data_IF_125433782977
#
_entry.id   IF_125433782977
#
_cell.length_a   1.000
_cell.length_b   1.000
_cell.length_c   1.000
_cell.angle_alpha   90.00
_cell.angle_beta   90.00
_cell.angle_gamma   90.00
#
_symmetry.space_group_name_H-M   'P 1'
#
loop_
_entity.id
_entity.type
_entity.pdbx_description
1 polymer ?
#
# COMPACT_ATOMS: atom_id res chain seq x y z
N UNK A 1 10.58 0.22 -28.04
CA UNK A 1 9.97 -0.89 -28.40
C UNK A 1 11.93 -1.58 -27.70
N UNK A 2 11.56 -1.82 -26.41
CA UNK A 2 12.55 -2.58 -25.31
C UNK A 2 12.76 -2.46 -24.38
N UNK A 3 11.83 -2.14 -23.33
CA UNK A 3 12.32 -2.84 -21.95
C UNK A 3 12.84 -1.92 -21.12
N UNK A 4 12.82 -0.89 -21.09
CA UNK A 4 13.93 -0.15 -20.50
C UNK A 4 13.49 1.28 -19.22
N UNK A 5 12.20 1.15 -18.80
CA UNK A 5 12.28 1.88 -17.38
C UNK A 5 10.72 1.59 -16.12
N UNK A 6 10.61 0.26 -16.34
CA UNK A 6 9.51 -0.19 -15.56
C UNK A 6 9.88 -0.83 -14.43
N UNK A 7 11.26 -1.19 -14.42
CA UNK A 7 11.65 -1.85 -12.65
C UNK A 7 11.85 -0.29 -11.40
N UNK A 8 12.04 0.99 -12.30
CA UNK A 8 12.63 1.80 -11.63
C UNK A 8 11.69 2.15 -9.94
N UNK A 9 10.67 1.67 -9.85
CA UNK A 9 9.63 1.44 -9.21
C UNK A 9 9.75 0.47 -7.61
N UNK A 10 10.71 0.12 -7.79
CA UNK A 10 11.48 -0.81 -6.62
C UNK A 10 12.33 -0.39 -5.77
N UNK A 11 12.71 1.05 -6.42
CA UNK A 11 13.55 1.83 -6.01
C UNK A 11 12.87 2.99 -5.50
N UNK A 12 11.94 3.41 -5.62
CA UNK A 12 11.03 4.23 -4.90
C UNK A 12 10.38 4.07 -3.18
N UNK A 13 10.77 3.07 -2.73
CA UNK A 13 10.45 2.41 -1.83
C UNK A 13 11.17 2.96 -0.04
N UNK A 14 12.10 3.57 -0.79
CA UNK A 14 13.79 3.86 0.24
C UNK A 14 14.54 4.94 0.24
N UNK A 15 13.94 6.20 -0.09
CA UNK A 15 14.70 7.32 0.29
C UNK A 15 13.97 8.41 1.45
N UNK A 16 14.59 8.07 2.78
CA UNK A 16 14.55 9.11 3.71
C UNK A 16 13.22 8.54 4.43
N UNK A 17 13.40 8.26 5.67
CA UNK A 17 12.88 7.98 6.52
C UNK A 17 14.12 7.89 7.74
N UNK A 18 14.58 8.92 7.66
CA UNK A 18 14.75 9.40 9.27
C UNK A 18 14.11 10.22 10.49
N UNK A 19 14.15 10.13 11.33
CA UNK A 19 14.12 10.48 12.55
C UNK A 19 11.96 9.87 12.81
N UNK A 20 11.85 9.30 14.40
CA UNK A 20 10.24 9.42 14.45
C UNK A 20 9.84 7.88 14.36
N UNK A 21 9.77 7.04 15.49
CA UNK A 21 9.23 5.72 15.83
C UNK A 21 7.59 5.98 15.65
N UNK A 22 7.16 6.11 14.54
CA UNK A 22 5.92 5.80 13.77
C UNK A 22 6.12 4.13 13.54
N UNK A 23 5.11 3.91 13.60
CA UNK A 23 5.13 2.00 12.76
C UNK A 23 4.41 2.65 11.24
N UNK A 24 5.29 2.58 10.23
CA UNK A 24 5.43 2.68 9.01
C UNK A 24 4.59 1.67 8.81
N UNK A 25 3.04 1.85 8.65
CA UNK A 25 1.68 1.09 8.33
C UNK A 25 2.01 1.33 6.44
N UNK A 26 2.78 0.16 6.06
CA UNK A 26 2.99 -0.41 5.09
C UNK A 26 2.22 -0.04 3.89
N UNK A 27 2.23 0.49 2.80
CA UNK A 27 1.21 0.96 1.89
C UNK A 27 0.51 -0.66 1.62
N UNK A 28 -1.02 -1.27 1.28
CA UNK A 28 -1.57 -2.28 1.16
C UNK A 28 -1.34 -2.27 -0.22
N UNK A 29 -1.44 -3.67 -0.31
CA UNK A 29 -1.61 -4.24 -1.60
C UNK A 29 -2.70 -5.30 -1.79
N UNK A 30 -3.34 -4.92 -2.95
CA UNK A 30 -4.40 -6.03 -3.63
C UNK A 30 -4.04 -6.54 -4.92
N UNK A 31 -4.56 -7.79 -4.88
CA UNK A 31 -4.11 -8.70 -6.44
C UNK A 31 -5.27 -8.45 -7.03
N UNK A 32 -5.75 -7.80 -8.21
CA UNK A 32 -6.54 -7.99 -9.15
C UNK A 32 -6.74 -9.05 -9.71
N UNK A 33 -8.04 -10.63 -9.75
CA UNK A 33 -7.21 -11.25 -10.79
C UNK A 33 -8.83 -11.40 -11.70
N UNK A 34 -8.43 -11.99 -12.80
CA UNK A 34 -8.76 -11.71 -13.96
C UNK A 34 -10.11 -12.58 -14.02
N UNK A 35 -11.04 -12.29 -14.56
CA UNK A 35 -12.00 -13.11 -15.07
C UNK A 35 -13.09 -13.28 -16.41
N UNK A 36 -13.45 -14.04 -16.65
CA UNK A 36 -13.97 -14.49 -17.39
C UNK A 36 -15.33 -14.27 -18.26
N UNK A 37 -16.37 -14.35 -16.80
CA UNK A 37 -17.72 -14.08 -16.76
C UNK A 37 -17.78 -12.72 -15.63
N UNK A 38 -18.07 -11.17 -16.23
CA UNK A 38 -17.91 -10.00 -15.63
C UNK A 38 -19.12 -10.33 -14.35
N UNK A 39 -19.18 -9.51 -13.60
CA UNK A 39 -20.62 -9.53 -12.73
C UNK A 39 -21.60 -8.47 -13.70
N UNK A 40 -22.89 -8.83 -13.18
CA UNK A 40 -24.11 -7.78 -13.81
C UNK A 40 -23.93 -6.75 -12.87
N UNK A 41 -23.58 -5.21 -13.07
CA UNK A 41 -23.93 -4.16 -12.19
C UNK A 41 -25.12 -3.82 -11.47
N UNK A 42 -25.54 -4.74 -10.88
CA UNK A 42 -26.89 -4.37 -10.01
C UNK A 42 -27.05 -4.16 -8.73
N UNK A 43 -25.95 -4.16 -8.21
CA UNK A 43 -25.66 -3.65 -6.86
C UNK A 43 -25.98 -4.99 -5.84
N UNK A 44 -25.90 -6.15 -6.30
CA UNK A 44 -25.89 -7.66 -5.31
C UNK A 44 -24.63 -8.42 -6.11
N UNK A 45 -24.28 -8.44 -4.74
CA UNK A 45 -22.69 -9.39 -4.54
C UNK A 45 -23.15 -10.60 -4.56
N UNK A 46 -24.19 -11.41 -5.17
CA UNK A 46 -24.35 -12.47 -5.36
C UNK A 46 -23.82 -13.28 -6.84
N UNK A 47 -23.29 -12.33 -8.11
CA UNK A 47 -22.41 -13.09 -9.23
C UNK A 47 -21.22 -13.65 -8.19
N UNK A 48 -21.27 -15.13 -9.40
CA UNK A 48 -20.51 -16.29 -8.73
C UNK A 48 -18.88 -15.81 -9.19
N UNK A 49 -18.98 -15.05 -9.99
CA UNK A 49 -17.49 -14.11 -10.07
C UNK A 49 -16.52 -13.91 -8.76
N UNK A 50 -17.55 -12.83 -8.11
CA UNK A 50 -17.15 -12.64 -6.78
C UNK A 50 -16.55 -13.87 -5.96
N UNK A 51 -16.97 -14.76 -5.81
CA UNK A 51 -15.70 -15.69 -5.04
C UNK A 51 -14.44 -16.34 -5.50
N UNK A 52 -14.18 -15.72 -6.50
CA UNK A 52 -12.86 -15.82 -7.46
C UNK A 52 -12.05 -14.58 -6.71
N UNK A 53 -12.92 -13.59 -5.98
CA UNK A 53 -11.57 -12.33 -5.60
C UNK A 53 -11.25 -12.55 -4.51
N UNK A 54 -10.28 -11.76 -3.98
CA UNK A 54 -9.74 -11.91 -2.74
C UNK A 54 -10.75 -10.59 -2.33
N UNK A 55 -11.38 -11.24 -0.83
CA UNK A 55 -11.99 -10.00 0.04
C UNK A 55 -10.93 -9.62 1.24
N UNK A 56 -10.83 -7.90 0.72
CA UNK A 56 -10.02 -7.47 1.91
C UNK A 56 -10.85 -6.51 2.43
N UNK A 57 -10.90 -6.26 3.97
CA UNK A 57 -11.16 -5.06 4.78
C UNK A 57 -10.08 -4.07 5.51
N UNK A 58 -10.44 -4.00 6.85
CA UNK A 58 -9.71 -3.29 7.91
C UNK A 58 -9.29 -2.06 7.29
N UNK A 59 -10.25 -1.47 7.04
CA UNK A 59 -10.35 0.23 7.15
C UNK A 59 -9.79 0.92 8.46
N UNK A 60 -9.19 1.84 8.16
CA UNK A 60 -9.09 2.89 9.74
C UNK A 60 -9.58 4.63 9.24
N UNK A 61 -9.66 5.22 10.05
CA UNK A 61 -10.10 6.75 10.19
C UNK A 61 -8.72 7.67 9.73
N UNK A 62 -8.94 7.95 8.86
CA UNK A 62 -8.24 9.43 8.55
C UNK A 62 -8.63 10.54 8.98
N UNK A 63 -7.52 11.70 8.91
CA UNK A 63 -8.38 12.92 9.12
C UNK A 63 -8.38 12.85 10.72
N UNK A 64 -7.89 12.17 11.76
CA UNK A 64 -7.98 12.30 13.49
C UNK A 64 -6.24 11.67 13.71
N UNK A 65 -5.94 12.78 14.85
CA UNK A 65 -4.48 12.81 15.17
C UNK A 65 -4.04 11.15 15.64
N UNK A 66 -4.90 10.26 15.49
CA UNK A 66 -4.73 8.91 15.81
C UNK A 66 -4.97 8.13 14.78
N UNK A 67 -4.58 7.41 13.89
CA UNK A 67 -4.99 6.44 12.92
C UNK A 67 -6.16 5.11 13.93
N UNK A 68 -6.98 4.83 13.68
CA UNK A 68 -7.75 3.74 14.58
C UNK A 68 -9.06 3.27 13.91
N UNK A 69 -9.42 1.91 14.29
CA UNK A 69 -10.50 1.65 13.71
C UNK A 69 -12.07 2.27 13.56
N UNK A 70 -12.34 2.55 12.65
CA UNK A 70 -13.83 2.90 12.44
C UNK A 70 -14.67 2.41 13.24
N UNK A 71 -16.08 3.01 13.22
CA UNK A 71 -17.36 2.61 14.17
C UNK A 71 -17.67 1.27 13.06
N UNK A 72 -17.49 1.31 12.02
CA UNK A 72 -18.17 0.34 11.06
C UNK A 72 -17.38 -0.27 9.99
N UNK A 73 -17.34 -1.20 9.66
CA UNK A 73 -16.02 -1.73 8.12
C UNK A 73 -16.83 -1.51 7.08
N UNK A 74 -15.69 -1.58 6.25
CA UNK A 74 -16.04 -1.45 4.60
C UNK A 74 -15.27 -2.94 3.84
N UNK A 75 -15.76 -3.80 3.13
CA UNK A 75 -15.09 -4.52 2.22
C UNK A 75 -15.17 -4.42 1.43
N UNK A 76 -14.22 -5.07 0.69
CA UNK A 76 -14.25 -5.14 -1.43
C UNK A 76 -13.51 -6.29 -1.79
N UNK A 77 -13.93 -6.44 -2.93
CA UNK A 77 -13.05 -7.23 -3.86
C UNK A 77 -12.81 -6.81 -5.46
N UNK A 78 -12.57 -6.64 -6.35
CA UNK A 78 -11.54 -6.20 -7.34
C UNK A 78 -11.96 -7.50 -8.17
N UNK A 79 -12.53 -7.48 -9.66
CA UNK A 79 -11.96 -7.94 -10.15
C UNK A 79 -11.87 -7.32 -11.72
N UNK A 80 -11.15 -7.96 -13.09
CA UNK A 80 -11.14 -7.36 -13.83
C UNK A 80 -11.31 -8.25 -15.52
N UNK A 81 -11.76 -7.52 -16.29
CA UNK A 81 -11.38 -8.27 -17.96
C UNK A 81 -10.50 -7.88 -18.93
N UNK A 82 -10.75 -7.85 -20.10
CA UNK A 82 -9.65 -7.08 -21.46
C UNK A 82 -10.53 -6.24 -21.20
N UNK A 83 -11.54 -5.42 -20.84
CA UNK A 83 -12.11 -3.84 -20.77
C UNK A 83 -12.07 -3.33 -19.55
N UNK A 84 -12.61 -3.96 -18.93
CA UNK A 84 -13.13 -3.25 -17.37
C UNK A 84 -12.47 -3.64 -15.77
N UNK A 85 -12.40 -3.01 -14.77
CA UNK A 85 -12.08 -3.23 -13.52
C UNK A 85 -13.95 -2.85 -13.33
N UNK A 86 -13.86 -4.30 -12.53
CA UNK A 86 -15.09 -4.65 -11.70
C UNK A 86 -14.66 -4.73 -10.34
N UNK A 87 -15.96 -3.63 -9.49
CA UNK A 87 -15.73 -3.54 -7.78
C UNK A 87 -16.86 -3.52 -7.25
N UNK A 88 -16.83 -4.44 -6.41
CA UNK A 88 -17.87 -4.75 -5.12
C UNK A 88 -17.63 -4.36 -4.03
N UNK A 89 -18.28 -3.53 -2.94
CA UNK A 89 -18.22 -2.71 -2.08
C UNK A 89 -19.44 -3.71 -1.54
N UNK A 90 -19.36 -3.76 0.11
CA UNK A 90 -19.92 -4.43 1.36
C UNK A 90 -19.62 -3.26 2.09
N UNK A 91 -20.84 -2.30 2.45
CA UNK A 91 -20.32 -1.15 3.39
C UNK A 91 -21.21 -1.66 4.76
N UNK A 92 -20.65 -2.23 6.27
CA UNK A 92 -21.40 -2.40 7.07
C UNK A 92 -22.32 -0.96 7.78
N UNK A 93 -23.49 -1.53 7.80
CA UNK A 93 -24.52 -0.20 8.14
C UNK A 93 -25.92 -0.76 9.44
N UNK A 94 -25.07 -0.43 10.54
CA UNK A 94 -26.19 -1.60 11.63
C UNK A 94 -27.27 -0.13 11.87
N UNK A 95 -27.48 1.25 10.99
CA UNK A 95 -28.66 2.01 10.97
C UNK A 95 -29.09 2.66 9.51
N UNK A 96 -29.42 1.80 8.78
CA UNK A 96 -29.74 1.98 7.06
C UNK A 96 -31.11 2.89 6.82
N UNK A 97 -31.40 3.39 7.96
CA UNK A 97 -32.91 4.25 7.89
C UNK A 97 -31.80 5.73 8.41
N UNK A 98 -30.55 5.59 9.00
CA UNK A 98 -30.22 6.88 8.84
C UNK A 98 -28.97 7.10 8.01
N UNK A 99 -29.18 6.18 7.10
CA UNK A 99 -27.90 6.73 5.33
C UNK A 99 -28.10 7.93 5.00
N UNK A 100 -27.40 8.65 5.30
CA UNK A 100 -27.46 10.35 4.50
C UNK A 100 -27.03 9.70 3.28
N UNK A 101 -28.27 10.14 2.03
CA UNK A 101 -27.96 10.13 0.72
C UNK A 101 -28.89 11.24 0.23
N UNK A 102 -28.68 12.49 0.43
CA UNK A 102 -29.44 13.62 -0.41
C UNK A 102 -28.78 14.17 -1.42
N UNK A 103 -27.80 13.82 -2.06
CA UNK A 103 -27.72 14.26 -3.62
C UNK A 103 -28.21 13.46 -4.83
N UNK A 104 -28.73 14.14 -5.70
CA UNK A 104 -29.59 13.21 -6.50
C UNK A 104 -29.07 13.39 -7.95
N UNK A 105 -28.13 14.95 -8.11
CA UNK A 105 -27.41 15.35 -9.79
C UNK A 105 -26.19 14.98 -9.64
N UNK A 106 -26.06 14.01 -10.96
CA UNK A 106 -24.62 13.07 -11.18
C UNK A 106 -23.72 14.52 -11.63
N UNK A 107 -22.48 13.77 -11.39
CA UNK A 107 -21.49 14.78 -11.32
C UNK A 107 -21.41 15.73 -10.62
N UNK A 108 -22.05 15.82 -9.73
CA UNK A 108 -21.61 17.25 -8.56
C UNK A 108 -21.26 16.65 -7.09
N UNK A 109 -19.74 17.33 -7.13
CA UNK A 109 -18.68 16.93 -6.35
C UNK A 109 -19.68 16.90 -4.82
N UNK A 110 -20.61 17.62 -4.54
CA UNK A 110 -21.15 17.06 -3.09
C UNK A 110 -22.04 15.73 -3.02
N UNK A 111 -21.58 15.15 -4.04
CA UNK A 111 -21.80 13.79 -3.61
C UNK A 111 -20.69 12.79 -2.13
N UNK A 112 -19.94 13.26 -2.33
CA UNK A 112 -18.90 13.05 -0.97
C UNK A 112 -19.32 14.19 0.08
N UNK A 113 -20.48 14.74 0.43
CA UNK A 113 -20.98 15.08 1.51
C UNK A 113 -22.04 14.27 1.94
N UNK A 114 -21.92 13.39 1.21
CA UNK A 114 -23.31 12.17 1.90
C UNK A 114 -22.51 10.68 2.42
N UNK A 115 -23.52 9.71 2.58
CA UNK A 115 -22.73 8.56 2.83
C UNK A 115 -22.18 7.89 1.52
N UNK A 116 -21.15 7.76 1.11
CA UNK A 116 -20.60 7.50 -0.13
C UNK A 116 -19.19 6.55 0.02
N UNK A 117 -18.86 5.79 -1.05
CA UNK A 117 -17.80 5.41 -1.70
C UNK A 117 -16.99 5.84 -2.36
N UNK A 118 -15.43 6.44 -2.29
CA UNK A 118 -14.88 7.02 -3.31
C UNK A 118 -13.91 5.94 -3.52
N UNK A 119 -13.31 5.84 -4.84
CA UNK A 119 -12.56 5.41 -5.06
C UNK A 119 -11.72 5.76 -6.35
N UNK A 120 -10.15 5.70 -5.92
CA UNK A 120 -9.46 6.55 -6.34
C UNK A 120 -8.15 5.71 -6.74
N UNK A 121 -7.86 5.71 -8.23
CA UNK A 121 -7.35 5.50 -9.71
C UNK A 121 -6.30 5.66 -9.58
N UNK A 122 -5.11 5.57 -9.67
CA UNK A 122 -3.52 5.99 -10.33
C UNK A 122 -3.12 5.21 -10.91
N UNK A 123 -3.17 4.99 -12.55
CA UNK A 123 -2.79 4.23 -13.00
C UNK A 123 -1.58 4.72 -13.52
N UNK A 124 -0.96 5.56 -13.60
CA UNK A 124 0.72 5.65 -14.54
C UNK A 124 0.96 6.77 -13.32
N UNK A 125 2.30 5.89 -12.48
CA UNK A 125 2.54 6.63 -11.06
C UNK A 125 3.68 7.64 -11.72
N UNK A 126 3.73 7.80 -12.39
CA UNK A 126 4.62 8.99 -13.39
C UNK A 126 3.63 10.09 -13.76
N UNK A 127 2.21 9.98 -13.79
CA UNK A 127 1.66 10.96 -13.95
C UNK A 127 1.06 11.64 -12.82
N UNK A 128 0.86 13.01 -13.41
CA UNK A 128 0.28 14.00 -11.71
C UNK A 128 -1.67 13.31 -11.96
N UNK A 129 -1.77 12.90 -12.95
CA UNK A 129 -3.17 12.77 -13.27
C UNK A 129 -3.86 10.90 -12.76
N UNK A 130 -4.48 11.60 -11.78
CA UNK A 130 -5.10 10.28 -10.69
C UNK A 130 -6.89 10.35 -11.20
N UNK A 131 -7.81 9.89 -10.57
CA UNK A 131 -8.95 9.49 -10.65
C UNK A 131 -9.47 9.15 -9.75
N UNK A 132 -11.05 9.65 -9.05
CA UNK A 132 -11.73 9.85 -8.68
C UNK A 132 -13.55 9.20 -9.18
N UNK A 133 -13.64 7.98 -8.73
CA UNK A 133 -14.97 7.65 -8.58
C UNK A 133 -15.33 7.61 -7.62
N UNK A 134 -16.60 8.65 -7.29
CA UNK A 134 -17.65 8.52 -6.52
C UNK A 134 -18.65 8.06 -6.05
N UNK A 135 -19.50 7.26 -5.15
CA UNK A 135 -20.96 6.90 -5.51
C UNK A 135 -21.57 6.81 -4.09
N UNK A 136 -22.86 7.59 -3.79
CA UNK A 136 -23.67 7.60 -2.67
C UNK A 136 -24.54 6.68 -2.68
N UNK A 137 -25.12 5.97 -0.95
CA UNK A 137 -25.78 4.82 -1.33
C UNK A 137 -27.19 4.56 -1.92
N UNK A 138 -27.68 5.79 -2.92
CA UNK A 138 -28.65 5.98 -3.15
C UNK A 138 -27.98 5.67 -5.12
N UNK A 139 -26.74 5.28 -5.56
CA UNK A 139 -26.40 5.20 -6.80
C UNK A 139 -26.22 6.78 -7.79
N UNK A 140 -26.17 7.73 -6.77
CA UNK A 140 -25.77 9.17 -7.30
C UNK A 140 -24.43 9.19 -7.90
N UNK A 141 -23.79 9.39 -8.75
CA UNK A 141 -22.47 8.73 -9.49
C UNK A 141 -21.99 10.92 -9.27
N UNK A 142 -20.62 10.83 -9.17
CA UNK A 142 -19.23 12.00 -9.45
C UNK A 142 -18.13 11.30 -9.45
N UNK A 143 -17.31 11.86 -11.20
CA UNK A 143 -16.20 11.61 -11.18
C UNK A 143 -15.25 12.82 -11.53
N UNK A 144 -13.88 12.24 -11.33
CA UNK A 144 -12.67 13.76 -11.79
C UNK A 144 -11.83 12.64 -11.53
N UNK A 145 -11.17 14.21 -12.50
CA UNK A 145 -9.13 13.84 -12.74
C UNK A 145 -8.65 14.56 -11.49
N UNK A 146 -8.02 14.21 -10.64
CA UNK A 146 -7.55 14.93 -9.62
C UNK A 146 -8.82 15.97 -8.57
N UNK A 147 -8.81 17.07 -8.77
CA UNK A 147 -9.41 18.15 -8.52
C UNK A 147 -10.28 18.61 -9.27
N UNK A 148 -10.10 18.05 -10.45
CA UNK A 148 -10.89 18.63 -11.84
C UNK A 148 -12.96 17.67 -11.84
N UNK A 149 -13.54 18.38 -11.52
CA UNK A 149 -14.98 17.52 -11.61
C UNK A 149 -15.20 17.51 -13.39
N UNK A 150 -14.54 18.56 -14.23
CA UNK A 150 -15.00 18.37 -15.55
C UNK A 150 -14.76 16.90 -16.71
N UNK A 151 -13.97 16.12 -16.12
CA UNK A 151 -13.34 15.15 -16.68
C UNK A 151 -14.74 13.86 -16.48
N UNK A 152 -14.90 13.03 -17.20
CA UNK A 152 -16.00 12.20 -17.22
C UNK A 152 -15.14 10.98 -17.97
N UNK A 153 -15.65 10.26 -17.20
CA UNK A 153 -14.77 8.51 -17.07
C UNK A 153 -15.71 7.96 -18.06
N UNK A 154 -15.49 6.43 -18.23
CA UNK A 154 -16.56 5.39 -19.31
C UNK A 154 -16.71 4.32 -17.69
N UNK A 155 -17.76 4.67 -17.17
CA UNK A 155 -18.12 3.64 -15.85
C UNK A 155 -19.91 3.71 -15.82
N UNK A 156 -19.96 2.19 -14.88
CA UNK A 156 -21.50 1.93 -14.35
C UNK A 156 -21.30 1.85 -12.81
N UNK A 157 -22.40 1.79 -12.49
CA UNK A 157 -22.13 1.51 -10.72
C UNK A 157 -23.60 1.62 -10.73
N UNK A 158 -23.98 0.64 -9.44
CA UNK A 158 -25.69 0.21 -8.77
C UNK A 158 -25.05 0.15 -7.82
N UNK A 159 -26.43 0.14 -6.76
CA UNK A 159 -26.39 0.32 -5.14
C UNK A 159 -27.26 -0.45 -4.49
N UNK A 160 -27.68 -0.99 -3.47
CA UNK A 160 -28.60 -1.72 -3.03
C UNK A 160 -28.29 -1.21 -1.50
N UNK A 161 -29.78 -1.00 -0.53
CA UNK A 161 -29.50 -1.36 0.57
C UNK A 161 -30.46 -2.12 1.31
N UNK A 162 -29.32 -2.90 2.03
CA UNK A 162 -29.72 -4.31 3.07
C UNK A 162 -30.30 -4.15 4.51
N UNK A 163 -30.37 -4.82 5.15
CA UNK A 163 -30.75 -5.18 6.60
C UNK A 163 -29.53 -4.08 7.28
N UNK A 164 -28.93 -4.92 7.43
CA UNK A 164 -27.16 -4.23 7.95
C UNK A 164 -25.83 -3.87 7.23
N UNK A 165 -26.12 -3.46 5.94
CA UNK A 165 -25.06 -3.12 4.84
C UNK A 165 -25.73 -2.47 3.93
N UNK A 166 -24.99 -1.71 2.86
CA UNK A 166 -25.59 -1.29 2.23
C UNK A 166 -24.80 -2.02 1.06
N UNK A 167 -24.39 -2.13 -0.67
CA UNK A 167 -23.72 -2.38 -1.54
C UNK A 167 -23.42 -1.59 -2.50
N UNK A 168 -21.97 -1.69 -3.16
CA UNK A 168 -21.88 -1.18 -4.33
C UNK A 168 -21.34 -1.84 -5.46
N UNK A 169 -22.21 -1.92 -6.19
CA UNK A 169 -21.31 -2.30 -7.43
C UNK A 169 -20.68 -1.74 -8.78
N UNK A 170 -19.24 -1.60 -9.06
CA UNK A 170 -19.42 -1.04 -10.42
C UNK A 170 -18.55 -1.77 -11.40
N UNK A 171 -18.39 -1.01 -12.52
CA UNK A 171 -17.65 -1.15 -13.85
C UNK A 171 -16.63 0.15 -14.53
N UNK A 172 -15.94 0.29 -14.36
CA UNK A 172 -14.76 1.29 -14.80
C UNK A 172 -14.29 0.64 -16.20
N UNK A 173 -14.77 1.72 -17.24
CA UNK A 173 -13.64 0.94 -18.66
C UNK A 173 -12.27 1.32 -18.92
N UNK A 174 -11.43 0.64 -18.74
CA UNK A 174 -9.56 0.91 -18.88
C UNK A 174 -9.89 1.96 -20.14
N UNK A 175 -10.65 1.76 -21.20
CA UNK A 175 -10.87 3.05 -22.04
C UNK A 175 -10.87 4.23 -21.70
N UNK A 176 -11.05 4.56 -20.00
CA UNK A 176 -11.08 6.24 -19.69
C UNK A 176 -9.52 6.68 -19.48
N UNK A 177 -8.81 5.57 -19.14
CA UNK A 177 -7.38 5.84 -18.87
C UNK A 177 -6.47 5.76 -20.29
N UNK A 178 -5.62 6.80 -20.47
CA UNK A 178 -4.32 7.18 -21.10
C UNK A 178 -3.33 5.78 -21.22
N UNK A 179 -3.19 5.02 -20.07
CA UNK A 179 -2.07 4.29 -19.78
C UNK A 179 -2.71 2.80 -18.95
N UNK A 180 -2.73 1.61 -19.39
CA UNK A 180 -3.68 1.04 -18.12
C UNK A 180 -2.84 -0.55 -17.58
N UNK A 181 -1.37 -0.20 -18.30
CA UNK A 181 -0.97 -1.26 -17.92
C UNK A 181 -0.45 -1.30 -16.93
N UNK A 182 0.36 -2.29 -16.30
CA UNK A 182 1.07 -2.16 -14.85
C UNK A 182 0.31 -2.56 -13.85
N UNK A 183 1.59 -1.69 -12.79
CA UNK A 183 0.94 -1.57 -11.40
C UNK A 183 0.05 -0.68 -10.93
N UNK A 184 -1.22 -0.14 -10.98
CA UNK A 184 -2.18 1.22 -10.13
C UNK A 184 -1.69 1.43 -8.76
N UNK A 185 -1.52 2.85 -8.61
CA UNK A 185 -1.92 3.17 -7.29
C UNK A 185 -3.20 2.83 -7.14
N UNK A 186 -4.01 2.75 -6.02
CA UNK A 186 -5.03 2.67 -5.46
C UNK A 186 -5.38 3.01 -4.13
N UNK A 187 -6.93 3.06 -3.63
CA UNK A 187 -7.39 3.41 -2.74
C UNK A 187 -9.00 3.63 -2.69
N UNK A 188 -9.47 3.01 -1.20
CA UNK A 188 -10.90 2.99 -1.89
C UNK A 188 -11.17 3.66 -0.27
N UNK A 189 -12.15 4.40 -0.44
CA UNK A 189 -12.41 5.57 1.15
C UNK A 189 -14.07 5.27 1.23
N UNK A 190 -14.21 5.35 2.70
CA UNK A 190 -15.37 5.56 2.46
C UNK A 190 -15.94 6.62 3.69
N UNK A 191 -16.87 7.61 3.18
CA UNK A 191 -17.40 8.83 4.30
C UNK A 191 -18.54 7.84 4.96
N UNK A 192 -18.24 8.00 6.27
CA UNK A 192 -19.70 7.73 6.83
C UNK A 192 -20.13 9.19 8.10
N UNK A 193 -21.10 8.67 7.57
CA UNK A 193 -22.48 9.90 8.16
C UNK A 193 -23.55 9.73 8.51
N UNK A 194 -23.85 8.17 8.82
CA UNK A 194 -24.90 7.97 9.69
C UNK A 194 -24.89 8.46 11.17
N UNK A 195 -24.08 8.27 11.94
CA UNK A 195 -24.64 8.63 13.12
C UNK A 195 -24.06 9.73 14.02
N UNK A 196 -24.62 11.02 13.02
CA UNK A 196 -23.86 12.32 13.25
C UNK A 196 -23.05 12.36 13.34
N UNK A 197 -22.09 11.59 13.92
CA UNK A 197 -20.72 11.96 13.96
C UNK A 197 -20.01 11.86 12.70
N UNK A 198 -19.52 12.47 11.69
CA UNK A 198 -18.22 12.31 10.12
C UNK A 198 -17.04 11.68 10.63
N UNK A 199 -17.38 10.11 10.14
CA UNK A 199 -15.97 9.89 10.26
C UNK A 199 -15.73 9.22 8.53
N UNK A 200 -14.21 9.55 8.45
CA UNK A 200 -13.28 9.53 7.12
C UNK A 200 -12.47 8.00 7.15
N UNK A 201 -12.78 7.40 6.26
CA UNK A 201 -12.37 5.99 6.20
C UNK A 201 -11.56 5.49 5.12
N UNK A 202 -10.16 4.92 5.17
CA UNK A 202 -9.05 4.93 4.32
C UNK A 202 -9.11 3.27 4.27
N UNK A 203 -8.84 2.44 2.99
CA UNK A 203 -8.07 1.22 3.00
C UNK A 203 -6.56 1.48 2.94
N UNK A 204 -5.90 2.41 2.24
CA UNK A 204 -4.94 2.88 2.88
C UNK A 204 -4.74 3.65 3.34
N UNK A 205 -4.09 4.33 4.46
CA UNK A 205 -3.88 4.85 5.29
C UNK A 205 -3.04 6.74 4.55
N UNK A 206 -3.98 7.31 4.33
CA UNK A 206 -3.34 9.20 3.75
C UNK A 206 -2.74 9.91 5.38
N UNK A 207 -3.07 9.40 6.37
CA UNK A 207 -2.39 10.49 7.43
C UNK A 207 -3.13 11.68 7.29
N UNK A 208 -4.85 12.09 6.70
CA UNK A 208 -4.84 13.41 6.31
C UNK A 208 -5.92 13.07 4.93
N UNK A 209 -6.05 13.92 4.17
CA UNK A 209 -6.93 14.24 2.80
C UNK A 209 -6.79 12.87 2.22
N UNK A 210 -8.24 12.25 1.74
CA UNK A 210 -7.92 11.31 0.81
C UNK A 210 -7.36 11.72 -0.56
N UNK A 211 -7.40 12.77 -1.40
CA UNK A 211 -6.60 13.08 -2.31
C UNK A 211 -4.94 12.95 -2.08
N UNK A 212 -4.62 12.31 -1.64
CA UNK A 212 -3.32 11.95 -1.44
C UNK A 212 -1.99 10.74 -2.09
N UNK A 213 -2.42 10.75 -3.40
CA UNK A 213 -1.85 9.59 -4.45
C UNK A 213 -0.57 8.68 -3.82
N UNK A 214 0.40 9.59 -3.24
CA UNK A 214 1.53 9.38 -3.05
C UNK A 214 1.60 8.38 -1.66
N UNK A 215 0.12 8.26 -1.07
CA UNK A 215 -0.36 7.09 -0.02
C UNK A 215 -0.87 6.21 -0.61
N UNK A 216 -1.66 5.99 -1.54
CA UNK A 216 -2.48 5.08 -2.12
C UNK A 216 -1.46 3.60 -2.08
N UNK A 217 -2.32 2.71 -1.80
CA UNK A 217 -1.66 1.70 -1.87
C UNK A 217 -1.58 1.20 -3.07
N UNK A 218 -1.48 -0.31 -3.71
CA UNK A 218 -1.19 -0.80 -5.09
C UNK A 218 -2.17 -2.36 -5.41
N UNK A 219 -2.61 -1.68 -6.54
CA UNK A 219 -3.47 -2.87 -6.96
C UNK A 219 -2.60 -3.64 -8.44
N UNK A 220 -2.72 -4.62 -8.08
CA UNK A 220 -1.49 -5.70 -9.71
C UNK A 220 -2.60 -6.28 -9.93
N UNK A 221 -2.75 -6.09 -11.27
CA UNK A 221 -3.41 -7.23 -12.07
C UNK A 221 -2.34 -8.61 -12.28
N UNK A 222 -3.58 -9.93 -11.96
CA UNK A 222 -3.01 -10.99 -12.56
C UNK A 222 -3.49 -11.10 -13.79
N UNK A 223 -2.67 -11.43 -14.76
CA UNK A 223 -2.76 -12.50 -15.93
C UNK A 223 -1.77 -11.42 -17.41
N UNK A 224 -2.60 -11.64 -18.60
CA UNK A 224 -2.05 -10.83 -19.60
C UNK A 224 -1.22 -9.56 -19.47
N UNK A 225 -2.29 -8.57 -18.85
CA UNK A 225 -1.82 -7.14 -17.97
C UNK A 225 -0.79 -7.28 -17.33
N UNK A 226 -0.21 -7.90 -16.92
CA UNK A 226 0.86 -8.48 -15.77
C UNK A 226 1.85 -8.82 -16.67
N UNK A 227 2.93 -7.89 -17.05
CA UNK A 227 4.42 -8.56 -17.16
C UNK A 227 4.56 -8.98 -15.83
N UNK A 228 4.69 -9.25 -14.90
CA UNK A 228 5.33 -9.61 -13.72
C UNK A 228 4.45 -10.62 -12.99
N UNK A 229 4.23 -12.01 -12.67
CA UNK A 229 3.73 -12.68 -12.14
C UNK A 229 3.31 -12.34 -10.48
N UNK A 230 2.58 -12.67 -9.81
CA UNK A 230 1.72 -12.57 -8.37
C UNK A 230 3.22 -12.99 -7.34
N UNK A 231 3.62 -14.38 -7.84
CA UNK A 231 4.90 -14.58 -6.80
C UNK A 231 5.82 -14.05 -6.83
N UNK A 232 6.72 -13.44 -7.96
CA UNK A 232 7.80 -12.69 -8.36
C UNK A 232 7.06 -11.42 -7.39
N UNK A 233 6.53 -10.53 -7.64
CA UNK A 233 6.26 -9.07 -6.74
C UNK A 233 5.92 -9.90 -4.88
N UNK A 234 5.56 -10.58 -4.71
CA UNK A 234 5.22 -10.98 -3.38
C UNK A 234 6.65 -11.39 -2.74
N UNK A 235 8.03 -11.95 -3.17
CA UNK A 235 8.64 -12.37 -3.26
C UNK A 235 9.52 -11.09 -3.02
N UNK A 236 9.50 -10.59 -4.47
CA UNK A 236 10.18 -8.95 -4.14
C UNK A 236 10.23 -8.21 -3.03
N UNK A 237 8.92 -8.11 -3.17
CA UNK A 237 8.24 -6.75 -2.03
C UNK A 237 8.69 -7.57 -0.47
N UNK A 238 8.89 -9.00 -0.35
CA UNK A 238 8.90 -9.88 0.97
C UNK A 238 10.67 -9.79 1.18
N UNK A 239 11.41 -9.36 0.31
CA UNK A 239 12.89 -9.55 0.41
C UNK A 239 12.98 -8.04 0.61
N UNK A 240 12.47 -7.01 -0.22
CA UNK A 240 12.78 -5.25 0.16
C UNK A 240 11.92 -4.93 1.84
N UNK A 241 11.24 -5.40 2.13
CA UNK A 241 10.41 -5.08 3.59
C UNK A 241 11.55 -6.14 4.46
N UNK A 242 11.98 -7.15 4.42
CA UNK A 242 12.95 -8.16 5.28
C UNK A 242 14.16 -7.17 5.29
N UNK A 243 14.67 -6.87 4.02
CA UNK A 243 15.84 -5.71 3.95
C UNK A 243 16.05 -4.75 4.81
N UNK A 244 14.54 -3.92 4.72
CA UNK A 244 14.87 -2.94 5.35
C UNK A 244 14.69 -2.81 6.71
N UNK A 245 14.16 -4.15 7.48
CA UNK A 245 13.81 -4.92 9.10
C UNK A 245 15.45 -5.02 9.33
N UNK A 246 16.48 -5.54 8.60
CA UNK A 246 17.64 -6.03 8.73
C UNK A 246 18.65 -4.54 8.45
N UNK A 247 18.23 -3.71 7.71
CA UNK A 247 18.98 -2.56 8.15
C UNK A 247 18.69 -1.79 8.87
N UNK A 248 17.12 -2.12 9.18
CA UNK A 248 17.30 -0.90 10.67
C UNK A 248 18.10 -2.02 11.93
N UNK A 249 17.64 -3.16 11.98
CA UNK A 249 18.55 -3.64 13.15
C UNK A 249 20.09 -3.74 13.07
N UNK A 250 20.73 -3.75 12.22
CA UNK A 250 22.36 -3.63 11.82
C UNK A 250 22.63 -1.85 12.46
N UNK A 251 22.23 -0.93 11.90
CA UNK A 251 22.07 0.44 12.31
C UNK A 251 21.94 0.39 14.14
N UNK A 252 20.98 -0.42 14.73
CA UNK A 252 20.87 -0.28 15.93
C UNK A 252 22.26 -0.81 16.77
N UNK A 253 22.47 -1.92 15.77
CA UNK A 253 23.80 -2.67 16.67
C UNK A 253 24.89 -2.00 16.60
N UNK A 254 25.23 -1.13 15.59
CA UNK A 254 26.32 -0.22 15.60
C UNK A 254 26.38 0.84 16.26
N UNK A 255 25.13 1.38 16.25
CA UNK A 255 24.57 2.47 17.32
C UNK A 255 25.46 1.83 18.66
N UNK A 256 24.90 1.02 19.26
CA UNK A 256 25.02 -0.01 20.74
C UNK A 256 26.68 -0.49 20.51
N UNK A 257 27.32 -0.75 19.44
CA UNK A 257 28.46 -1.02 19.57
C UNK A 257 29.65 0.18 19.79
N UNK A 258 28.97 1.34 19.18
CA UNK A 258 29.80 2.99 19.53
C UNK A 258 29.46 3.16 20.63
N UNK A 259 28.47 2.85 21.12
CA UNK A 259 28.05 3.22 22.65
C UNK A 259 29.16 2.80 23.93
N UNK A 260 28.86 1.15 23.25
CA UNK A 260 29.93 0.55 24.12
C UNK A 260 31.42 1.03 23.94
N UNK A 261 32.08 0.77 22.86
CA UNK A 261 33.51 1.71 22.49
C UNK A 261 34.27 2.70 23.02
N UNK A 262 32.58 3.60 23.33
CA UNK A 262 32.93 4.54 24.30
C UNK A 262 33.83 4.98 25.84
N UNK A 263 32.48 3.59 26.28
CA UNK A 263 32.79 2.86 27.75
C UNK A 263 33.92 2.22 28.08
N UNK A 264 34.74 1.36 27.09
CA UNK A 264 35.50 0.88 27.55
C UNK A 264 36.67 1.02 26.98
N UNK A 265 37.79 0.64 27.87
CA UNK A 265 39.29 1.06 27.56
C UNK A 265 39.90 0.55 26.14
N UNK A 266 40.64 1.13 25.44
CA UNK A 266 41.17 1.22 24.19
C UNK A 266 41.96 -0.40 23.81
N UNK A 267 42.78 -1.06 25.23
CA UNK A 267 42.90 -2.16 24.78
C UNK A 267 42.09 -3.70 24.45
N UNK A 268 41.08 -3.23 25.21
CA UNK A 268 39.33 -3.87 24.86
C UNK A 268 38.64 -4.04 23.42
N UNK A 269 38.80 -2.83 23.23
CA UNK A 269 38.48 -2.27 21.51
C UNK A 269 39.34 -3.18 20.67
N UNK A 270 40.83 -2.48 20.65
CA UNK A 270 42.07 -3.09 20.12
C UNK A 270 41.87 -3.99 19.01
N UNK A 271 41.42 -5.54 19.99
CA UNK A 271 41.47 -6.95 18.89
C UNK A 271 40.53 -6.70 18.09
N UNK A 272 39.14 -5.86 18.07
CA UNK A 272 37.87 -5.70 17.64
C UNK A 272 37.86 -4.37 16.29
N UNK A 273 38.89 -4.21 16.91
CA UNK A 273 39.01 -2.75 15.65
C UNK A 273 38.85 -3.27 13.67
N UNK A 274 40.07 -4.20 13.80
CA UNK A 274 39.97 -5.11 12.24
C UNK A 274 38.83 -5.49 12.23
N UNK A 275 37.90 -6.31 12.73
CA UNK A 275 37.05 -6.98 12.70
C UNK A 275 35.41 -5.60 12.25
N UNK A 276 35.87 -4.55 12.84
CA UNK A 276 34.74 -3.55 12.70
C UNK A 276 34.93 -2.96 11.71
N UNK A 277 36.09 -2.59 10.92
CA UNK A 277 36.68 -2.23 9.97
C UNK A 277 36.02 -2.96 8.74
N UNK A 278 36.30 -4.24 9.01
CA UNK A 278 35.82 -4.74 7.37
C UNK A 278 34.57 -5.24 7.74
N UNK A 279 34.05 -5.33 8.71
CA UNK A 279 32.57 -5.04 8.97
C UNK A 279 31.74 -3.55 8.02
N UNK A 280 31.91 -2.61 8.24
CA UNK A 280 31.58 -1.50 7.83
C UNK A 280 32.20 -1.85 6.02
N UNK A 281 33.22 -2.20 5.85
CA UNK A 281 33.78 -2.03 4.38
C UNK A 281 32.89 -3.11 3.97
N UNK A 282 32.42 -4.42 4.28
CA UNK A 282 31.35 -5.30 3.59
C UNK A 282 30.11 -4.89 3.57
N UNK A 283 29.69 -4.18 4.39
CA UNK A 283 28.11 -3.17 4.78
C UNK A 283 28.60 -2.28 3.26
N UNK A 284 29.15 -1.36 3.05
CA UNK A 284 29.59 -0.62 1.78
C UNK A 284 29.34 -1.23 0.41
N UNK A 285 30.49 -2.60 0.66
CA UNK A 285 30.42 -3.47 -0.61
C UNK A 285 29.10 -3.73 -1.10
N UNK A 286 27.85 -4.13 0.00
CA UNK A 286 26.98 -5.00 -0.22
C UNK A 286 26.21 -3.81 -0.72
N UNK A 287 25.79 -2.35 -0.03
CA UNK A 287 25.21 -1.38 -0.35
C UNK A 287 25.17 -0.81 -1.93
N UNK A 288 26.27 -1.00 -2.04
CA UNK A 288 26.43 -0.16 -3.24
C UNK A 288 26.76 -0.72 -4.62
N UNK A 289 26.69 -2.45 -4.09
CA UNK A 289 26.31 -3.12 -5.43
C UNK A 289 25.05 -3.35 -5.54
N UNK A 290 24.24 -3.07 -4.93
CA UNK A 290 22.69 -3.03 -5.17
C UNK A 290 22.58 -1.45 -5.78
N UNK A 291 22.80 -0.84 -5.01
CA UNK A 291 22.31 0.84 -5.43
C UNK A 291 22.48 1.18 -7.04
N UNK A 292 23.93 0.14 -7.57
CA UNK A 292 23.85 0.02 -8.84
C UNK A 292 23.59 -0.27 -9.84
N UNK A 293 22.45 -1.43 -9.48
CA UNK A 293 21.80 -2.37 -10.10
C UNK A 293 20.27 -1.22 -10.59
N UNK A 294 20.11 -1.94 -12.25
CA UNK A 294 19.16 -0.82 -12.28
C UNK A 294 17.83 -1.44 -12.33
N UNK A 295 17.92 -3.19 -12.93
CA UNK A 295 16.96 -3.90 -12.47
C UNK A 295 16.87 -5.48 -11.88
N UNK A 296 17.35 -5.32 -10.11
CA UNK A 296 17.36 -6.25 -9.64
C UNK A 296 16.87 -7.43 -10.19
N UNK A 297 16.78 -8.67 -10.29
CA UNK A 297 15.68 -10.20 -10.38
C UNK A 297 15.62 -10.22 -8.66
N UNK A 298 14.88 -10.94 -8.69
CA UNK A 298 14.75 -11.92 -7.36
C UNK A 298 15.90 -12.82 -6.78
N UNK A 299 16.77 -13.34 -7.61
CA UNK A 299 17.93 -13.99 -7.00
C UNK A 299 18.76 -12.71 -6.65
N UNK A 300 18.66 -11.27 -7.00
CA UNK A 300 19.54 -10.03 -6.79
C UNK A 300 19.00 -10.09 -4.84
N UNK A 301 18.00 -9.77 -5.25
CA UNK A 301 16.92 -9.51 -3.81
C UNK A 301 17.33 -10.26 -2.94
N UNK A 302 17.01 -11.63 -3.00
CA UNK A 302 17.23 -13.00 -2.08
C UNK A 302 18.98 -12.76 -1.79
N UNK A 303 19.72 -12.38 -2.47
CA UNK A 303 21.11 -12.35 -2.25
C UNK A 303 21.79 -11.52 -1.56
N UNK A 304 20.97 -9.93 -1.37
CA UNK A 304 21.02 -9.23 -0.55
C UNK A 304 20.54 -9.13 0.98
N UNK A 305 19.68 -9.87 0.94
CA UNK A 305 18.38 -10.45 2.28
C UNK A 305 19.83 -11.37 2.76
N UNK A 306 20.14 -12.34 2.09
CA UNK A 306 21.21 -13.27 2.76
C UNK A 306 22.57 -12.25 2.86
N UNK A 307 23.15 -12.01 2.44
CA UNK A 307 24.34 -10.72 2.75
C UNK A 307 23.68 -9.93 4.08
N UNK A 308 22.77 -9.46 4.36
CA UNK A 308 22.86 -8.36 5.43
C UNK A 308 22.50 -9.60 6.40
N UNK A 309 22.28 -11.01 6.76
CA UNK A 309 21.84 -11.71 7.82
C UNK A 309 23.13 -12.29 7.89
N UNK A 310 24.24 -12.33 7.30
CA UNK A 310 25.38 -12.74 7.33
C UNK A 310 26.00 -11.21 8.17
N UNK A 311 26.08 -10.25 7.69
CA UNK A 311 26.65 -8.73 8.37
C UNK A 311 25.46 -8.70 10.10
N UNK A 312 24.64 -8.58 10.17
CA UNK A 312 23.64 -8.64 11.27
C UNK A 312 24.12 -10.10 12.35
N UNK A 313 24.53 -10.91 11.57
CA UNK A 313 25.35 -12.27 12.74
C UNK A 313 26.32 -11.91 12.44
N UNK A 314 27.42 -11.11 11.88
CA UNK A 314 28.38 -10.73 12.62
C UNK A 314 28.73 -9.65 13.66
N UNK A 315 27.71 -9.37 13.12
CA UNK A 315 28.07 -7.87 13.95
C UNK A 315 27.06 -7.98 15.42
N UNK A 316 26.15 -9.01 15.33
CA UNK A 316 25.88 -9.31 16.80
C UNK A 316 26.77 -9.86 17.27
N UNK A 317 28.09 -10.85 16.77
CA UNK A 317 28.78 -11.36 17.60
C UNK A 317 29.87 -10.94 18.02
N UNK A 318 30.44 -9.37 17.40
CA UNK A 318 30.94 -8.59 17.91
C UNK A 318 30.64 -7.66 19.27
N UNK A 319 29.11 -7.63 19.07
CA UNK A 319 28.24 -6.91 19.84
C UNK A 319 28.42 -7.59 21.27
N UNK A 320 28.24 -8.92 21.36
CA UNK A 320 28.01 -9.71 22.36
C UNK A 320 29.78 -9.27 23.18
N UNK A 321 30.53 -9.57 22.02
CA UNK A 321 31.78 -9.85 22.55
C UNK A 321 32.29 -8.39 23.61
N UNK A 322 31.68 -7.19 22.81
CA UNK A 322 31.74 -6.39 23.45
C UNK A 322 31.16 -5.98 25.14
N UNK A 323 29.88 -6.27 24.94
CA UNK A 323 29.15 -6.27 25.47
C UNK A 323 29.36 -7.42 27.47
N UNK A 324 29.68 -8.68 26.73
CA UNK A 324 30.46 -9.25 28.09
C UNK A 324 31.40 -8.81 28.21
N UNK A 325 32.58 -7.96 27.87
CA UNK A 325 33.53 -7.12 28.38
C UNK A 325 33.58 -5.95 29.21
N UNK A 326 31.94 -5.33 29.07
CA UNK A 326 31.56 -4.12 29.61
C UNK A 326 30.65 -5.19 30.77
N UNK A 327 30.01 -6.18 31.28
CA UNK A 327 29.39 -6.41 31.77
C UNK A 327 30.36 -6.88 33.25
N UNK A 328 31.49 -7.55 32.50
CA UNK A 328 32.62 -8.40 33.67
C UNK A 328 33.76 -7.44 34.37
N UNK A 329 33.63 -6.05 33.55
CA UNK A 329 34.37 -4.85 33.95
C UNK A 329 33.44 -3.81 34.69
N UNK A 330 32.39 -4.00 35.18
CA UNK A 330 31.66 -2.94 35.97
C UNK A 330 31.19 -3.86 37.52
#
# INVERSE_FOLDING_TARGET
MRQRLSILLAVMALGMASALGGQMETMRLYECTMTAQPPKIDGRLDDPCWQRAEETSGFVRTLTTEAGPPSVQTHFRILYDDRHLYIAVRCDEPHPENIKASVTDADNPSVCGDDCIEIFCHPDPESRDYFQFAVNARGTRYDGRGLDGSWNGQWQAATSVGKDAWFLECAIAFSSFSDCRGIWRFNMNREYRSTGKVEYHCWSNTFGAFHTPERFGYLVFAGPFGSLRRGYLIQAAGYARSTLEKQQTLQNQKREIQQMRAAVPLKVVAPFEKLLTELERDEQTLTQRYSQMKEPSLQDWEALDRGLDALIARNGRAYWNLKFHVLLND
#
